data_IF_552967301421
#
_entry.id   IF_552967301421
#
_cell.length_a   1.000
_cell.length_b   1.000
_cell.length_c   1.000
_cell.angle_alpha   90.00
_cell.angle_beta   90.00
_cell.angle_gamma   90.00
#
_symmetry.space_group_name_H-M   'P 1'
#
loop_
_entity.id
_entity.type
_entity.pdbx_description
1 polymer ?
#
# COMPACT_ATOMS: atom_id res chain seq x y z
N UNK A 1 25.93 -42.95 -41.90
CA UNK A 1 26.61 -41.88 -41.47
C UNK A 1 25.74 -41.09 -40.47
N UNK A 2 25.36 -40.95 -39.76
CA UNK A 2 24.06 -40.57 -38.65
C UNK A 2 24.85 -39.29 -37.66
N UNK A 3 23.87 -38.31 -38.07
CA UNK A 3 23.98 -37.06 -37.20
C UNK A 3 23.25 -36.13 -38.07
N UNK A 4 21.93 -34.84 -37.33
CA UNK A 4 21.26 -34.80 -36.64
C UNK A 4 20.71 -33.86 -37.18
N UNK A 5 19.56 -33.68 -36.89
CA UNK A 5 18.44 -32.86 -37.32
C UNK A 5 18.33 -31.90 -36.01
N UNK A 6 18.94 -30.47 -36.00
CA UNK A 6 19.16 -29.52 -35.32
C UNK A 6 17.35 -29.54 -34.68
N UNK A 7 17.35 -29.99 -33.62
CA UNK A 7 15.51 -29.04 -32.83
C UNK A 7 15.77 -28.08 -32.16
N UNK A 8 14.74 -27.16 -33.21
CA UNK A 8 14.40 -26.25 -31.92
C UNK A 8 13.25 -26.17 -31.08
N UNK A 9 13.34 -25.57 -30.18
CA UNK A 9 12.25 -25.99 -28.85
C UNK A 9 12.77 -26.55 -27.78
N UNK A 10 13.04 -25.64 -26.67
CA UNK A 10 12.12 -25.47 -26.08
C UNK A 10 12.98 -24.51 -24.82
N UNK A 11 12.81 -22.96 -24.56
CA UNK A 11 13.01 -22.44 -23.52
C UNK A 11 12.19 -22.07 -22.47
N UNK A 12 11.55 -23.42 -22.16
CA UNK A 12 10.30 -22.94 -21.38
C UNK A 12 10.77 -22.53 -19.80
N UNK A 13 10.66 -21.17 -19.69
CA UNK A 13 9.74 -20.70 -18.83
C UNK A 13 10.40 -20.93 -17.09
N UNK A 14 11.94 -20.31 -16.90
CA UNK A 14 12.79 -20.41 -15.85
C UNK A 14 12.13 -19.07 -15.06
N UNK A 15 11.19 -18.03 -15.51
CA UNK A 15 10.96 -16.60 -14.20
C UNK A 15 9.75 -17.69 -13.64
N UNK A 16 9.72 -18.46 -12.68
CA UNK A 16 9.07 -18.37 -11.45
C UNK A 16 9.54 -17.78 -10.74
N UNK A 17 8.31 -16.50 -10.67
CA UNK A 17 8.30 -16.00 -9.34
C UNK A 17 9.38 -16.09 -8.06
N UNK A 18 10.28 -15.41 -8.05
CA UNK A 18 11.20 -15.93 -6.88
C UNK A 18 10.30 -15.98 -5.94
N UNK A 19 10.02 -17.10 -5.11
CA UNK A 19 8.82 -17.13 -4.01
C UNK A 19 9.99 -16.91 -2.66
N UNK A 20 9.50 -15.58 -2.27
CA UNK A 20 9.49 -15.57 -0.69
C UNK A 20 8.85 -15.63 0.22
N UNK A 21 9.70 -15.96 1.49
CA UNK A 21 9.06 -16.98 2.63
C UNK A 21 8.08 -15.99 3.14
N UNK A 22 7.22 -15.89 3.66
CA UNK A 22 5.95 -15.28 4.26
C UNK A 22 6.65 -14.54 5.96
N UNK A 23 7.55 -15.14 6.36
CA UNK A 23 8.12 -14.75 7.53
C UNK A 23 8.19 -13.18 7.07
N UNK A 24 9.24 -13.09 6.19
CA UNK A 24 9.78 -11.62 5.60
C UNK A 24 8.79 -10.63 5.63
N UNK A 25 6.90 -11.31 4.74
CA UNK A 25 6.06 -10.09 5.08
C UNK A 25 6.01 -9.50 6.29
N UNK A 26 6.07 -10.21 7.62
CA UNK A 26 5.63 -9.92 8.58
C UNK A 26 5.98 -8.89 9.51
N UNK A 27 7.04 -8.10 9.10
CA UNK A 27 7.66 -6.50 9.46
C UNK A 27 6.59 -5.54 8.81
N UNK A 28 6.24 -5.83 7.30
CA UNK A 28 5.80 -5.02 6.62
C UNK A 28 4.18 -4.87 7.03
N UNK A 29 3.46 -6.10 7.45
CA UNK A 29 2.51 -5.89 7.80
C UNK A 29 2.65 -5.34 8.96
N UNK A 30 3.22 -5.96 9.96
CA UNK A 30 3.44 -5.48 11.39
C UNK A 30 2.98 -3.75 11.28
N UNK A 31 4.16 -3.18 10.42
CA UNK A 31 4.81 -1.60 10.30
C UNK A 31 3.33 -0.99 9.59
N UNK A 32 2.81 -1.74 8.69
CA UNK A 32 1.28 -0.84 8.12
C UNK A 32 0.50 -0.92 9.15
N UNK A 33 -0.16 -1.81 10.07
CA UNK A 33 -0.63 -1.73 11.01
C UNK A 33 -0.39 -0.83 12.15
N UNK A 34 0.85 -0.69 12.39
CA UNK A 34 1.31 0.71 13.41
C UNK A 34 1.25 2.14 12.73
N UNK A 35 1.56 1.82 11.85
CA UNK A 35 1.24 3.31 11.38
C UNK A 35 -0.54 3.50 11.03
N UNK A 36 -1.08 2.85 10.27
CA UNK A 36 -2.47 3.20 10.50
C UNK A 36 -3.00 3.41 12.18
N UNK A 37 -2.78 2.84 13.51
CA UNK A 37 -3.10 2.80 14.58
C UNK A 37 -2.37 4.32 14.86
N UNK A 38 -1.32 5.07 14.27
CA UNK A 38 -0.47 6.37 14.65
C UNK A 38 -1.47 7.08 13.85
N UNK A 39 -1.99 6.55 12.63
CA UNK A 39 -2.62 7.75 11.90
C UNK A 39 -4.66 8.16 13.17
N UNK A 40 -4.92 6.96 13.36
CA UNK A 40 -6.15 7.28 14.13
C UNK A 40 -5.48 8.19 15.62
N UNK A 41 -4.86 8.26 15.94
CA UNK A 41 -4.43 8.97 17.14
C UNK A 41 -3.90 10.18 16.46
N UNK A 42 -3.34 10.81 15.57
CA UNK A 42 -2.80 12.08 14.69
C UNK A 42 -4.34 12.49 14.42
N UNK A 43 -5.33 11.53 13.76
CA UNK A 43 -6.56 12.72 13.57
C UNK A 43 -7.39 12.72 14.45
N UNK A 44 -7.72 12.01 16.16
CA UNK A 44 -8.41 12.36 17.13
C UNK A 44 -7.99 13.35 17.71
N UNK A 45 -6.69 13.58 17.86
CA UNK A 45 -5.65 15.06 18.55
C UNK A 45 -6.09 15.99 17.41
N UNK A 46 -6.64 15.87 16.34
CA UNK A 46 -5.75 17.10 14.96
C UNK A 46 -6.96 18.52 15.67
N UNK A 47 -5.92 19.45 15.59
CA UNK A 47 -6.93 21.04 16.13
C UNK A 47 -7.30 21.31 14.77
N UNK A 48 -6.88 21.03 13.87
CA UNK A 48 -6.74 21.39 12.30
C UNK A 48 -7.01 20.42 11.12
N UNK A 49 -7.16 20.70 9.82
CA UNK A 49 -6.82 20.19 8.56
C UNK A 49 -8.10 18.78 8.75
N UNK A 50 -8.73 18.69 9.71
CA UNK A 50 -9.61 17.15 10.39
C UNK A 50 -10.06 16.47 8.74
N UNK A 51 -10.96 17.15 8.03
CA UNK A 51 -11.52 16.80 7.16
C UNK A 51 -10.50 15.90 5.94
N UNK A 52 -9.16 16.64 5.79
CA UNK A 52 -8.21 15.99 5.25
C UNK A 52 -7.20 14.78 5.80
N UNK A 53 -7.42 14.95 6.87
CA UNK A 53 -6.77 14.10 7.88
C UNK A 53 -7.16 12.81 8.12
N UNK A 54 -8.62 12.74 8.00
CA UNK A 54 -9.43 11.64 8.25
C UNK A 54 -9.82 11.04 6.41
N UNK A 55 -9.83 11.70 5.77
CA UNK A 55 -9.80 10.90 4.31
C UNK A 55 -8.05 10.61 3.94
N UNK A 56 -7.51 11.07 4.40
CA UNK A 56 -5.84 9.86 4.48
C UNK A 56 -6.29 8.57 5.34
N UNK A 57 -6.38 9.26 6.61
CA UNK A 57 -6.73 7.92 7.80
C UNK A 57 -7.30 6.73 7.17
N UNK A 58 -8.74 7.09 6.48
CA UNK A 58 -9.44 6.05 6.02
C UNK A 58 -8.92 5.59 4.86
N UNK A 59 -8.25 6.42 3.69
CA UNK A 59 -7.17 5.30 2.71
C UNK A 59 -6.38 4.20 3.35
N UNK A 60 -5.73 4.76 4.21
CA UNK A 60 -4.78 3.92 4.88
C UNK A 60 -5.40 2.99 5.85
N UNK A 61 -6.60 3.05 6.48
CA UNK A 61 -7.15 1.56 7.14
C UNK A 61 -7.87 0.61 6.01
N UNK A 62 -8.36 1.21 5.03
CA UNK A 62 -8.62 0.12 3.43
C UNK A 62 -7.59 -0.82 3.13
N UNK A 63 -6.09 -0.11 2.85
CA UNK A 63 -5.20 -1.02 2.77
C UNK A 63 -4.74 -1.61 4.54
N UNK A 64 -5.21 -1.47 5.60
CA UNK A 64 -4.34 -2.20 6.64
C UNK A 64 -5.75 -3.38 6.66
N UNK A 65 -6.81 -3.25 6.13
CA UNK A 65 -7.96 -4.73 6.32
C UNK A 65 -7.96 -5.54 5.17
N UNK A 66 -7.21 -4.57 3.72
CA UNK A 66 -6.33 -5.64 2.66
C UNK A 66 -5.81 -6.69 3.15
N UNK A 67 -4.71 -6.06 4.03
CA UNK A 67 -3.28 -6.85 4.52
C UNK A 67 -3.85 -7.66 5.34
N UNK A 68 -4.35 -7.19 6.53
CA UNK A 68 -4.92 -8.15 7.08
C UNK A 68 -5.14 -9.35 6.57
N UNK A 69 -6.36 -9.06 6.09
CA UNK A 69 -7.12 -10.29 5.16
C UNK A 69 -5.82 -11.40 4.08
N UNK A 70 -5.26 -10.58 3.80
CA UNK A 70 -4.37 -11.49 3.18
C UNK A 70 -3.39 -12.41 4.14
N UNK A 71 -2.90 -11.66 5.76
CA UNK A 71 -2.42 -12.80 6.42
C UNK A 71 -3.13 -13.56 6.53
N UNK A 72 -4.60 -13.76 7.33
CA UNK A 72 -5.39 -14.37 7.59
C UNK A 72 -5.30 -15.41 5.78
N UNK A 73 -5.76 -15.46 5.11
CA UNK A 73 -6.08 -16.05 4.22
C UNK A 73 -4.74 -16.91 3.17
N UNK A 74 -3.55 -16.55 3.96
CA UNK A 74 -1.92 -16.92 3.80
C UNK A 74 -2.03 -18.04 2.82
N UNK A 75 -2.52 -19.09 3.18
CA UNK A 75 -2.46 -20.50 2.72
C UNK A 75 -3.34 -20.56 1.40
N UNK A 76 -4.32 -19.50 0.99
CA UNK A 76 -5.10 -19.58 -0.36
C UNK A 76 -4.43 -18.71 -1.46
N UNK A 77 -3.39 -17.65 -0.67
CA UNK A 77 -2.71 -16.29 -1.48
C UNK A 77 -1.52 -16.87 -1.34
N UNK A 78 -0.96 -18.28 -1.61
CA UNK A 78 0.52 -18.48 -1.32
C UNK A 78 0.87 -17.44 -2.73
N UNK A 79 0.80 -17.43 -3.55
CA UNK A 79 0.58 -16.91 -5.28
C UNK A 79 1.02 -15.12 -5.01
N UNK A 80 0.60 -14.81 -3.68
CA UNK A 80 0.96 -13.41 -3.97
C UNK A 80 2.68 -13.50 -2.93
N UNK A 81 2.73 -14.13 -2.40
CA UNK A 81 4.02 -14.13 -1.29
C UNK A 81 5.41 -14.29 -2.69
N UNK A 82 5.99 -13.52 -3.75
CA UNK A 82 6.44 -13.43 -4.45
C UNK A 82 7.27 -12.06 -4.27
N UNK A 83 8.85 -12.07 -4.95
CA UNK A 83 9.68 -10.81 -4.77
C UNK A 83 9.11 -9.31 -5.11
N UNK A 84 8.12 -10.20 -6.37
CA UNK A 84 7.43 -8.43 -7.28
C UNK A 84 6.60 -7.97 -5.97
N UNK A 85 5.85 -8.72 -5.28
CA UNK A 85 4.68 -8.23 -4.59
C UNK A 85 5.37 -7.62 -3.01
N UNK A 86 6.61 -8.51 -2.78
CA UNK A 86 7.09 -8.55 -1.30
C UNK A 86 7.51 -5.94 -2.01
N UNK A 87 8.15 -6.34 -3.20
CA UNK A 87 8.83 -4.72 -2.93
C UNK A 87 7.51 -3.87 -3.22
N UNK A 88 6.45 -4.47 -3.66
CA UNK A 88 5.42 -3.22 -4.13
C UNK A 88 4.64 -3.21 -2.46
N UNK A 89 4.66 -4.24 -1.49
CA UNK A 89 4.42 -4.18 -0.31
C UNK A 89 5.03 -2.93 0.71
N UNK A 90 6.97 -3.09 0.43
CA UNK A 90 7.63 -2.35 0.91
C UNK A 90 6.98 -1.01 0.43
N UNK A 91 6.94 -0.56 -0.76
CA UNK A 91 6.42 0.88 -1.21
C UNK A 91 5.16 1.26 -0.93
N UNK A 92 4.22 -0.02 -0.60
CA UNK A 92 3.05 0.83 0.07
C UNK A 92 3.67 1.14 1.82
N UNK A 93 4.57 0.47 2.18
CA UNK A 93 4.69 1.06 3.54
C UNK A 93 5.30 2.14 3.21
N UNK A 94 6.14 2.58 2.34
CA UNK A 94 6.70 3.58 2.62
C UNK A 94 6.13 5.04 2.18
N UNK A 95 5.16 4.88 1.44
CA UNK A 95 3.77 6.04 0.87
C UNK A 95 3.26 5.73 2.53
N UNK A 96 2.55 4.91 3.64
CA UNK A 96 2.12 4.92 4.44
C UNK A 96 2.64 5.80 5.28
N UNK A 97 3.68 5.88 5.31
CA UNK A 97 4.74 6.35 6.17
C UNK A 97 4.65 7.80 6.30
N UNK A 98 4.11 8.14 4.94
CA UNK A 98 4.69 9.95 4.41
C UNK A 98 3.80 10.17 4.65
N UNK A 99 1.92 9.46 4.60
CA UNK A 99 0.79 9.67 4.97
C UNK A 99 0.52 9.96 6.08
N UNK A 100 1.60 8.98 6.94
CA UNK A 100 1.42 9.47 8.46
C UNK A 100 2.11 10.52 9.06
N UNK A 101 3.13 11.01 8.42
CA UNK A 101 4.16 12.36 8.95
C UNK A 101 3.37 13.70 8.39
N UNK A 102 2.44 13.66 7.22
CA UNK A 102 2.15 14.57 6.62
C UNK A 102 0.57 14.31 7.04
N UNK A 103 0.23 13.83 8.16
CA UNK A 103 -0.79 13.87 8.61
C UNK A 103 -0.70 14.29 9.89
N UNK A 104 0.06 13.97 10.59
CA UNK A 104 1.01 14.50 11.75
C UNK A 104 1.47 15.85 11.54
N UNK A 105 2.08 16.87 10.01
CA UNK A 105 2.59 18.25 9.74
C UNK A 105 0.93 19.01 9.97
N UNK A 106 0.04 18.33 9.01
CA UNK A 106 -1.63 19.17 9.08
C UNK A 106 -2.25 19.50 10.01
N UNK A 107 -1.91 18.54 10.84
CA UNK A 107 -3.51 18.23 12.00
C UNK A 107 -3.18 19.37 13.04
N UNK A 108 -1.67 19.73 13.19
CA UNK A 108 -1.30 21.01 14.22
C UNK A 108 -0.92 22.05 13.38
N UNK A 109 -1.23 22.15 12.43
CA UNK A 109 -0.76 23.31 11.79
C UNK A 109 -1.93 24.40 11.75
N UNK A 110 -1.32 25.77 12.16
CA UNK A 110 -2.06 26.84 12.64
C UNK A 110 -2.67 27.34 11.13
N UNK A 111 -3.99 28.09 11.66
CA UNK A 111 -5.09 28.61 10.80
C UNK A 111 -4.25 29.34 9.35
N UNK A 112 -3.61 30.44 10.13
CA UNK A 112 -2.66 31.17 9.46
C UNK A 112 -1.31 30.82 8.33
N UNK A 113 -0.95 29.72 8.96
CA UNK A 113 0.25 29.01 8.25
C UNK A 113 -0.34 28.35 7.21
N UNK A 114 -1.58 27.29 7.27
CA UNK A 114 -2.60 26.82 6.69
C UNK A 114 -2.98 27.89 5.29
N UNK A 115 -3.45 28.79 5.45
CA UNK A 115 -3.78 29.87 4.35
C UNK A 115 -2.67 30.30 3.36
N UNK A 116 -1.36 30.42 4.00
CA UNK A 116 -0.06 30.80 3.36
C UNK A 116 0.32 29.32 2.48
N UNK A 117 -0.06 28.46 2.81
CA UNK A 117 0.29 26.89 2.53
C UNK A 117 -0.86 26.25 1.72
N UNK A 118 -2.06 26.29 1.66
CA UNK A 118 -3.02 25.86 1.08
C UNK A 118 -3.03 25.28 -0.40
N UNK A 119 -2.17 25.57 -0.96
CA UNK A 119 -1.87 25.14 -2.42
C UNK A 119 -0.95 24.01 -2.28
N UNK A 120 0.08 24.34 -1.59
CA UNK A 120 1.12 23.15 -1.23
C UNK A 120 0.66 21.71 -0.51
N UNK A 121 0.38 22.16 0.55
CA UNK A 121 -1.12 20.90 0.98
C UNK A 121 -2.12 20.32 -0.11
N UNK A 122 -2.64 20.84 -0.71
CA UNK A 122 -3.68 20.24 -1.93
C UNK A 122 -2.41 19.23 -2.67
N UNK A 123 -1.37 20.28 -3.29
CA UNK A 123 -0.70 19.21 -3.87
C UNK A 123 0.09 18.35 -3.39
N UNK A 124 0.51 18.23 -1.97
CA UNK A 124 1.26 16.84 -1.85
C UNK A 124 0.19 16.35 -1.35
N UNK A 125 -1.22 16.34 -1.01
CA UNK A 125 -2.75 15.57 -0.70
C UNK A 125 -2.33 14.47 -1.93
N UNK A 126 -2.88 15.45 -3.18
CA UNK A 126 -2.86 14.93 -4.37
C UNK A 126 -1.64 13.69 -4.56
N UNK A 127 -0.56 14.23 -4.59
CA UNK A 127 0.57 13.19 -4.76
C UNK A 127 0.42 12.14 -4.15
N UNK A 128 0.53 11.87 -2.48
CA UNK A 128 0.36 11.30 -1.77
C UNK A 128 -0.27 10.27 -2.35
N UNK A 129 -1.83 10.59 -2.32
CA UNK A 129 -3.16 9.68 -3.04
C UNK A 129 -2.88 9.27 -3.91
N UNK A 130 -2.23 9.86 -5.33
CA UNK A 130 -2.02 9.14 -6.33
C UNK A 130 -0.65 7.88 -6.47
N UNK A 131 0.03 8.57 -5.77
CA UNK A 131 1.29 7.27 -5.25
C UNK A 131 0.14 6.05 -4.29
N UNK A 132 -0.05 6.41 -3.95
CA UNK A 132 -0.82 4.92 -2.53
C UNK A 132 -1.92 4.39 -3.56
N UNK A 133 -2.51 5.04 -4.40
CA UNK A 133 -3.56 4.45 -4.89
C UNK A 133 -2.91 3.45 -6.73
N UNK A 134 -1.63 3.67 -6.61
CA UNK A 134 -1.28 2.90 -7.89
C UNK A 134 -0.21 1.60 -7.18
N UNK A 135 -0.04 1.74 -5.72
CA UNK A 135 0.75 0.39 -5.08
C UNK A 135 -0.87 -0.20 -4.53
N UNK A 136 -1.77 0.32 -4.31
CA UNK A 136 -3.07 -0.68 -3.86
C UNK A 136 -3.39 -1.24 -5.04
N UNK A 137 -3.45 -0.50 -6.65
CA UNK A 137 -4.49 -0.83 -7.91
C UNK A 137 -3.25 -2.33 -7.87
N UNK A 138 -1.86 -2.02 -7.66
CA UNK A 138 -0.63 -2.99 -8.04
C UNK A 138 -0.99 -4.43 -7.47
N UNK A 139 -1.46 -4.08 -6.11
CA UNK A 139 -1.82 -5.24 -5.12
C UNK A 139 -2.91 -5.63 -5.15
N UNK A 140 -4.08 -5.01 -5.98
CA UNK A 140 -5.27 -5.50 -5.63
C UNK A 140 -5.32 -6.63 -6.54
N UNK A 141 -5.05 -6.08 -7.73
CA UNK A 141 -4.49 -7.71 -8.77
C UNK A 141 -4.29 -8.76 -8.57
N UNK A 142 -3.51 -8.44 -7.15
CA UNK A 142 -3.01 -9.86 -6.61
C UNK A 142 -3.32 -10.02 -5.09
N UNK A 143 -4.30 -9.28 -4.49
CA UNK A 143 -5.13 -9.32 -3.37
C UNK A 143 -6.55 -9.28 -3.74
N UNK A 144 -7.18 -10.20 -4.05
CA UNK A 144 -8.91 -9.83 -4.59
C UNK A 144 -9.53 -8.77 -3.13
N UNK A 145 -9.47 -7.69 -3.84
CA UNK A 145 -10.21 -6.61 -2.45
C UNK A 145 -11.53 -6.45 -3.40
N UNK A 146 -12.52 -7.36 -2.93
CA UNK A 146 -14.22 -7.07 -3.08
C UNK A 146 -14.24 -5.28 -2.58
N UNK A 147 -13.68 -4.66 -3.15
CA UNK A 147 -14.58 -3.82 -3.15
C UNK A 147 -15.87 -3.26 -3.21
N UNK A 148 -16.22 -3.67 -1.59
CA UNK A 148 -17.83 -3.52 -1.89
C UNK A 148 -18.32 -1.92 -2.21
N UNK A 149 -18.81 -1.50 -3.77
CA UNK A 149 -19.39 -0.61 -3.68
C UNK A 149 -20.80 -0.75 -3.65
N UNK A 150 -20.91 -0.95 -1.70
CA UNK A 150 -22.32 -0.47 -1.34
C UNK A 150 -22.78 1.25 -1.84
N UNK A 151 -23.31 1.81 -2.54
CA UNK A 151 -24.57 2.34 -2.86
C UNK A 151 -25.64 1.78 -3.52
N UNK A 152 -26.36 1.36 -2.26
CA UNK A 152 -28.33 1.42 -2.78
C UNK A 152 -28.69 2.01 -1.18
#
# INVERSE_FOLDING_TARGET
MDQKIDDITENSGDSALMIVPFAKFLPLINEIGNFFNETIELVEAAEHNKRTCEILKNRVHVAELAIRELREKRKDREDFFNKINYIRLQELSTITKRIKNFISEISQMKTLIKYLKEKSIKKVFKELCGEFDVYINLLSFSINVEIADELE
#
